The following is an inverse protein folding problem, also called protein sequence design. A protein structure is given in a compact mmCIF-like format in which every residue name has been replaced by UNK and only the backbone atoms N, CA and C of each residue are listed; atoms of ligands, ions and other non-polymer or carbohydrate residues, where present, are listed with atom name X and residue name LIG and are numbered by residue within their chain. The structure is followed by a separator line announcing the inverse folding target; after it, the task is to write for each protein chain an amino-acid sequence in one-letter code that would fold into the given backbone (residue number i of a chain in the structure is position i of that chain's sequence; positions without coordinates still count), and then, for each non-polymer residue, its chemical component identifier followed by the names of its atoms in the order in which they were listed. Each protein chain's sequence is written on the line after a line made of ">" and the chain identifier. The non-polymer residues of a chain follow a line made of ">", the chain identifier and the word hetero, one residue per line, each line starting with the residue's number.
data_IF_990041343701
#
_entry.id   IF_990041343701
#
_cell.length_a   1.000
_cell.length_b   1.000
_cell.length_c   1.000
_cell.angle_alpha   90.00
_cell.angle_beta   90.00
_cell.angle_gamma   90.00
#
_symmetry.space_group_name_H-M   'P 1'
#
loop_
_entity.id
_entity.type
_entity.pdbx_description
1 polymer ?
#
# COMPACT_ATOMS: atom_id res chain seq x y z
N UNK A 1 4.03 50.88 -30.36
CA UNK A 1 3.59 49.88 -30.09
C UNK A 1 5.19 48.65 -30.77
N UNK A 2 5.76 50.06 -31.69
CA UNK A 2 6.99 49.28 -31.92
C UNK A 2 8.11 48.44 -31.43
N UNK A 3 7.91 49.44 -30.28
CA UNK A 3 9.39 48.90 -28.91
C UNK A 3 8.88 47.51 -28.60
N UNK A 4 7.59 47.29 -28.63
CA UNK A 4 7.21 45.64 -28.19
C UNK A 4 7.93 44.93 -28.93
N UNK A 5 8.02 44.72 -30.43
CA UNK A 5 8.75 43.70 -30.83
C UNK A 5 10.38 43.59 -30.89
N UNK A 6 10.54 44.88 -30.52
CA UNK A 6 12.28 44.69 -29.99
C UNK A 6 12.69 43.52 -29.08
N UNK A 7 13.39 42.75 -29.52
CA UNK A 7 13.76 41.76 -28.78
C UNK A 7 15.70 42.30 -28.02
N UNK A 8 15.36 42.36 -26.77
CA UNK A 8 16.58 42.73 -25.84
C UNK A 8 18.01 41.86 -26.27
N UNK A 9 19.26 42.45 -26.36
CA UNK A 9 20.48 41.45 -26.36
C UNK A 9 20.33 40.06 -25.86
N UNK A 10 19.44 39.56 -25.15
CA UNK A 10 19.31 38.79 -24.74
C UNK A 10 18.42 37.45 -24.97
N UNK A 11 17.79 37.80 -25.80
CA UNK A 11 16.44 37.60 -26.87
C UNK A 11 15.24 37.68 -25.86
N UNK A 12 15.28 38.21 -24.95
CA UNK A 12 14.06 38.51 -23.97
C UNK A 12 12.75 39.01 -24.61
N UNK A 13 11.63 38.50 -24.76
CA UNK A 13 10.13 39.67 -25.14
C UNK A 13 10.30 41.20 -24.25
N UNK A 14 9.98 42.50 -24.98
CA UNK A 14 9.91 43.37 -23.82
C UNK A 14 8.17 42.96 -22.76
N UNK A 15 7.14 42.42 -23.15
CA UNK A 15 6.41 41.54 -22.40
C UNK A 15 6.79 41.28 -20.93
N UNK A 16 7.69 40.26 -21.27
CA UNK A 16 8.24 39.10 -20.37
C UNK A 16 8.75 40.01 -19.29
N UNK A 17 9.94 40.96 -19.76
CA UNK A 17 10.20 41.98 -18.88
C UNK A 17 8.86 42.67 -18.05
N UNK A 18 8.39 42.92 -18.68
CA UNK A 18 7.18 44.13 -17.71
C UNK A 18 6.27 43.42 -16.81
N UNK A 19 5.68 42.20 -17.49
CA UNK A 19 5.13 41.07 -16.41
C UNK A 19 6.35 40.99 -15.29
N UNK A 20 7.70 40.70 -15.19
CA UNK A 20 8.64 40.70 -14.28
C UNK A 20 8.33 41.37 -13.35
N UNK A 21 9.33 42.84 -13.77
CA UNK A 21 9.10 44.33 -13.07
C UNK A 21 8.35 45.12 -13.02
N UNK A 22 7.58 45.35 -14.25
CA UNK A 22 6.32 46.71 -14.46
C UNK A 22 5.11 45.87 -14.28
N UNK A 23 4.21 45.04 -13.51
CA UNK A 23 2.66 44.60 -13.94
C UNK A 23 1.54 45.61 -14.21
N UNK A 24 1.73 47.01 -14.03
CA UNK A 24 0.61 47.65 -14.31
C UNK A 24 0.88 48.37 -15.69
N UNK A 25 2.19 48.58 -15.87
CA UNK A 25 2.81 48.91 -17.04
C UNK A 25 2.47 48.05 -18.16
N UNK A 26 2.61 46.44 -18.05
CA UNK A 26 1.88 45.28 -18.81
C UNK A 26 0.28 45.22 -18.68
N UNK A 27 -0.47 45.72 -17.84
CA UNK A 27 -1.85 45.77 -17.41
C UNK A 27 -2.14 46.98 -18.68
N UNK A 28 -1.69 47.78 -19.13
CA UNK A 28 -2.09 49.34 -20.08
C UNK A 28 -1.72 48.30 -21.32
N UNK A 29 -0.82 47.93 -21.31
CA UNK A 29 -0.18 47.25 -22.47
C UNK A 29 -1.20 45.87 -23.27
N UNK A 30 -1.71 45.66 -22.10
CA UNK A 30 -2.64 44.60 -22.29
C UNK A 30 -4.54 44.80 -22.80
N UNK A 31 -4.66 46.30 -21.99
CA UNK A 31 -5.80 47.26 -22.14
C UNK A 31 -5.98 47.38 -23.91
N UNK A 32 -4.95 47.89 -23.65
CA UNK A 32 -4.78 48.40 -25.52
C UNK A 32 -4.34 47.12 -26.71
N UNK A 33 -4.55 46.05 -25.87
CA UNK A 33 -4.58 44.45 -27.46
C UNK A 33 -6.23 44.76 -27.54
N UNK A 34 -7.15 45.25 -26.18
CA UNK A 34 -8.58 44.63 -26.87
C UNK A 34 -9.43 46.32 -27.78
N UNK A 35 -9.49 45.85 -28.76
CA UNK A 35 -10.26 46.88 -29.75
C UNK A 35 -11.17 46.16 -29.73
N UNK A 36 -12.15 47.73 -29.25
CA UNK A 36 -13.49 47.25 -29.32
C UNK A 36 -14.19 48.01 -30.66
N UNK A 37 -14.93 47.00 -31.93
CA UNK A 37 -15.53 47.47 -32.65
C UNK A 37 -16.30 49.11 -32.48
N UNK A 38 -16.16 49.39 -32.96
CA UNK A 38 -16.12 51.20 -33.09
C UNK A 38 -17.83 51.84 -33.13
N UNK A 39 -18.95 50.57 -32.82
CA UNK A 39 -19.85 51.20 -32.82
C UNK A 39 -20.40 51.07 -31.01
N UNK A 40 -21.41 52.46 -30.87
CA UNK A 40 -21.25 52.64 -29.26
C UNK A 40 -22.27 52.55 -28.92
N UNK A 41 -23.18 51.25 -29.44
CA UNK A 41 -23.73 50.33 -28.80
C UNK A 41 -23.64 49.20 -28.24
N UNK A 42 -23.73 48.62 -27.00
CA UNK A 42 -23.14 47.13 -26.27
C UNK A 42 -24.41 45.96 -26.78
N UNK A 43 -25.82 46.54 -27.82
CA UNK A 43 -27.04 45.97 -27.63
C UNK A 43 -26.70 45.44 -29.43
N UNK A 44 -25.77 45.85 -30.18
CA UNK A 44 -25.99 45.94 -31.68
C UNK A 44 -25.16 44.22 -31.97
N UNK A 45 -26.37 43.59 -32.70
CA UNK A 45 -26.37 41.92 -32.88
C UNK A 45 -25.09 41.72 -33.76
N UNK A 46 -23.90 42.77 -34.17
CA UNK A 46 -22.71 42.71 -35.02
C UNK A 46 -21.69 43.32 -34.12
N UNK A 47 -21.82 43.70 -32.84
CA UNK A 47 -20.64 44.42 -32.15
C UNK A 47 -19.56 42.91 -31.97
N UNK A 48 -18.37 42.93 -32.32
CA UNK A 48 -17.21 42.17 -31.93
C UNK A 48 -16.16 42.82 -31.22
N UNK A 49 -15.63 42.12 -30.57
CA UNK A 49 -14.74 42.30 -29.42
C UNK A 49 -13.58 41.57 -30.20
N UNK A 50 -12.17 42.53 -30.98
CA UNK A 50 -11.01 42.10 -31.34
C UNK A 50 -9.71 42.27 -30.26
N UNK A 51 -9.35 40.41 -30.24
CA UNK A 51 -8.11 40.66 -29.36
C UNK A 51 -7.03 40.35 -29.83
N UNK A 52 -6.03 41.07 -29.88
CA UNK A 52 -4.72 41.15 -30.50
C UNK A 52 -3.68 39.99 -29.24
N UNK A 53 -3.68 38.93 -29.47
CA UNK A 53 -2.78 38.04 -28.54
C UNK A 53 -1.75 37.73 -28.39
N UNK A 54 -0.88 38.61 -29.55
CA UNK A 54 0.86 38.34 -30.38
C UNK A 54 1.72 38.58 -29.29
N UNK A 55 1.12 39.36 -28.37
CA UNK A 55 2.52 39.71 -27.19
C UNK A 55 2.34 38.91 -26.58
N UNK A 56 1.07 38.03 -25.91
CA UNK A 56 1.04 36.65 -24.76
C UNK A 56 1.81 35.54 -25.47
N UNK A 57 1.35 35.01 -27.04
CA UNK A 57 1.71 34.04 -27.48
C UNK A 57 2.30 33.89 -28.92
N UNK A 58 3.56 34.47 -29.18
CA UNK A 58 4.24 35.01 -29.97
C UNK A 58 3.94 33.09 -31.41
N UNK A 59 3.29 33.64 -32.27
CA UNK A 59 3.55 32.29 -33.31
C UNK A 59 4.90 31.15 -33.21
N UNK A 60 4.82 30.33 -33.53
CA UNK A 60 5.63 29.40 -33.46
C UNK A 60 7.55 29.55 -33.99
N UNK A 61 7.09 30.09 -35.11
CA UNK A 61 8.10 30.39 -36.46
C UNK A 61 8.94 31.85 -36.47
N UNK A 62 8.13 32.42 -35.34
CA UNK A 62 8.86 34.18 -34.42
C UNK A 62 9.71 34.02 -33.46
N UNK A 63 9.44 32.83 -32.42
CA UNK A 63 9.36 32.52 -31.02
C UNK A 63 10.38 31.73 -30.69
N UNK A 64 11.66 31.61 -31.11
CA UNK A 64 12.94 31.21 -30.81
C UNK A 64 13.41 32.50 -29.69
N UNK A 65 13.84 32.17 -28.54
CA UNK A 65 14.36 33.09 -27.93
C UNK A 65 15.73 31.63 -27.63
N UNK A 66 17.09 32.57 -27.66
CA UNK A 66 18.09 32.18 -27.25
C UNK A 66 18.48 30.77 -26.33
N UNK A 67 17.77 30.88 -26.01
CA UNK A 67 17.74 29.89 -24.64
C UNK A 67 16.69 28.85 -25.05
N UNK A 68 16.27 28.35 -25.88
CA UNK A 68 15.47 27.21 -26.41
C UNK A 68 13.82 27.34 -26.38
N UNK A 69 13.22 28.12 -25.38
CA UNK A 69 11.98 28.03 -24.91
C UNK A 69 11.33 28.83 -25.38
N UNK A 70 9.75 28.77 -25.78
CA UNK A 70 9.01 29.47 -26.68
C UNK A 70 8.35 30.41 -25.18
N UNK A 71 8.46 31.88 -25.55
CA UNK A 71 7.86 32.76 -24.84
C UNK A 71 6.69 32.24 -24.47
N UNK A 72 5.87 32.46 -23.66
CA UNK A 72 4.35 31.95 -23.18
C UNK A 72 3.89 33.19 -21.73
N UNK A 73 3.25 34.17 -22.12
CA UNK A 73 2.96 35.19 -21.17
C UNK A 73 2.27 34.70 -19.48
N UNK A 74 1.13 33.60 -19.67
CA UNK A 74 0.38 33.20 -18.77
C UNK A 74 1.63 32.30 -17.79
N UNK A 75 2.42 31.58 -18.49
CA UNK A 75 3.52 31.00 -17.88
C UNK A 75 4.75 31.89 -16.66
N UNK A 76 4.97 33.02 -17.35
CA UNK A 76 5.52 34.44 -16.48
C UNK A 76 4.85 34.67 -15.61
N UNK A 77 3.57 35.23 -15.44
CA UNK A 77 2.80 35.91 -15.01
C UNK A 77 2.52 34.72 -13.35
N UNK A 78 2.25 33.58 -13.39
CA UNK A 78 2.36 32.45 -13.09
C UNK A 78 3.31 32.11 -12.15
N UNK A 79 4.74 32.00 -12.67
CA UNK A 79 5.99 32.62 -11.59
C UNK A 79 6.15 33.64 -10.77
N UNK A 80 5.71 34.73 -11.71
CA UNK A 80 5.74 36.03 -10.53
C UNK A 80 4.49 36.32 -9.72
N UNK A 81 3.41 35.66 -9.67
CA UNK A 81 2.51 35.12 -8.78
C UNK A 81 1.40 36.78 -9.06
N UNK A 82 1.15 37.21 -10.38
CA UNK A 82 0.77 38.08 -10.79
C UNK A 82 -1.18 37.82 -11.17
N UNK A 83 -1.46 37.78 -10.34
CA UNK A 83 -3.06 37.62 -9.82
C UNK A 83 -4.17 38.36 -11.27
N UNK A 84 -3.58 39.65 -10.91
CA UNK A 84 -4.78 40.86 -11.66
C UNK A 84 -4.34 40.46 -13.55
N UNK A 85 -2.88 40.30 -13.72
CA UNK A 85 -2.90 39.82 -15.13
C UNK A 85 -3.30 38.66 -15.26
N UNK A 86 -3.53 37.52 -14.42
CA UNK A 86 -3.65 36.30 -14.79
C UNK A 86 -5.61 36.26 -15.03
N UNK A 87 -6.05 37.31 -14.51
CA UNK A 87 -7.09 37.22 -14.24
C UNK A 87 -8.09 38.26 -15.39
N UNK A 88 -7.02 39.37 -16.26
CA UNK A 88 -7.48 39.86 -17.01
C UNK A 88 -8.08 39.64 -18.37
N UNK A 89 -9.11 39.88 -18.68
CA UNK A 89 -10.09 39.26 -20.06
C UNK A 89 -8.83 38.99 -21.54
N UNK A 90 -8.13 39.37 -21.81
CA UNK A 90 -7.19 39.25 -22.65
C UNK A 90 -6.38 37.73 -22.42
N UNK A 91 -6.11 37.53 -21.32
CA UNK A 91 -5.82 35.96 -20.82
C UNK A 91 -6.55 34.86 -20.60
N UNK A 92 -7.83 35.58 -20.27
CA UNK A 92 -9.00 34.45 -20.01
C UNK A 92 -9.11 34.02 -21.40
N UNK A 93 -9.25 34.58 -22.33
CA UNK A 93 -9.53 34.28 -23.59
C UNK A 93 -8.91 33.48 -24.26
N UNK A 94 -7.13 33.86 -24.21
CA UNK A 94 -5.95 33.23 -24.37
C UNK A 94 -5.92 32.15 -23.93
N UNK A 95 -6.53 31.91 -22.94
CA UNK A 95 -6.23 30.10 -22.01
C UNK A 95 -7.43 29.48 -22.46
N UNK A 96 -8.47 29.73 -22.58
CA UNK A 96 -10.01 29.51 -23.12
C UNK A 96 -9.73 29.08 -24.77
N UNK A 97 -9.15 29.94 -25.78
CA UNK A 97 -9.14 29.46 -27.13
C UNK A 97 -8.33 28.53 -26.84
N UNK A 98 -6.88 27.94 -26.16
CA UNK A 98 -6.01 27.15 -26.60
C UNK A 98 -6.21 26.38 -25.44
N UNK A 99 -7.14 26.37 -24.53
CA UNK A 99 -7.51 25.13 -23.88
C UNK A 99 -8.59 24.68 -24.91
N UNK A 100 -9.88 25.28 -25.64
CA UNK A 100 -10.69 24.30 -26.22
C UNK A 100 -10.24 23.81 -27.50
N UNK A 101 -8.98 24.59 -28.18
CA UNK A 101 -8.29 24.23 -29.29
C UNK A 101 -7.73 22.65 -29.41
N UNK A 102 -6.73 22.92 -28.25
CA UNK A 102 -5.93 21.33 -27.69
C UNK A 102 -6.17 21.13 -26.51
N UNK A 103 -5.97 21.69 -25.54
CA UNK A 103 -6.15 21.46 -24.25
C UNK A 103 -7.09 19.87 -23.94
N UNK A 104 -8.28 20.36 -23.90
CA UNK A 104 -9.79 19.94 -23.58
C UNK A 104 -9.37 18.50 -24.19
N UNK A 105 -8.97 18.13 -25.97
CA UNK A 105 -9.41 16.81 -26.12
C UNK A 105 -8.04 16.26 -25.95
N UNK A 106 -6.80 16.94 -25.30
CA UNK A 106 -5.96 15.82 -25.19
C UNK A 106 -6.13 15.37 -23.58
N UNK A 107 -6.89 15.83 -23.12
CA UNK A 107 -6.91 16.16 -21.35
C UNK A 107 -7.79 14.85 -21.68
N UNK A 108 -9.12 14.87 -22.20
CA UNK A 108 -9.95 13.79 -22.26
C UNK A 108 -9.81 12.21 -22.66
N UNK A 109 -8.96 12.51 -24.00
CA UNK A 109 -8.59 11.17 -24.78
C UNK A 109 -7.45 10.54 -23.29
N UNK A 110 -6.41 11.36 -22.35
CA UNK A 110 -5.91 10.78 -21.85
C UNK A 110 -6.44 10.13 -20.10
N UNK A 111 -7.54 11.17 -20.11
CA UNK A 111 -8.39 10.68 -18.87
C UNK A 111 -9.19 9.44 -19.68
N UNK A 112 -9.81 9.40 -20.63
CA UNK A 112 -10.21 8.32 -21.02
C UNK A 112 -9.40 6.67 -21.38
N UNK A 113 -8.08 6.94 -21.74
CA UNK A 113 -7.17 5.85 -21.98
C UNK A 113 -6.74 5.30 -20.15
N UNK A 114 -6.69 6.12 -19.32
CA UNK A 114 -6.57 5.90 -17.82
C UNK A 114 -8.11 5.12 -17.02
N UNK A 115 -9.11 5.94 -17.75
CA UNK A 115 -10.21 5.22 -16.31
C UNK A 115 -11.14 3.68 -17.67
N UNK A 116 -10.50 3.57 -18.81
CA UNK A 116 -10.41 2.15 -19.41
C UNK A 116 -9.52 1.21 -18.51
N UNK A 117 -7.90 1.56 -18.51
CA UNK A 117 -7.17 1.44 -17.76
C UNK A 117 -7.61 0.49 -16.12
N UNK A 118 -8.35 1.49 -15.45
CA UNK A 118 -8.96 1.34 -14.27
C UNK A 118 -9.66 0.16 -13.94
N UNK A 119 -11.17 0.52 -15.05
CA UNK A 119 -11.87 -0.33 -15.05
C UNK A 119 -11.72 -1.44 -15.66
N UNK A 120 -10.88 -2.23 -16.28
CA UNK A 120 -10.11 -3.29 -16.70
C UNK A 120 -9.46 -4.02 -15.35
N UNK A 121 -8.62 -3.14 -14.95
CA UNK A 121 -7.99 -3.51 -14.09
C UNK A 121 -8.47 -4.38 -13.13
N UNK A 122 -9.72 -3.00 -12.60
CA UNK A 122 -10.31 -3.69 -11.46
C UNK A 122 -11.32 -5.13 -11.83
N UNK A 123 -12.07 -5.49 -12.81
CA UNK A 123 -12.60 -6.35 -13.64
C UNK A 123 -11.63 -7.55 -13.29
N UNK A 124 -10.14 -7.16 -14.15
CA UNK A 124 -9.32 -8.54 -13.74
C UNK A 124 -8.92 -9.08 -12.40
N UNK A 125 -8.62 -8.05 -11.55
CA UNK A 125 -8.82 -8.34 -10.12
C UNK A 125 -10.04 -9.22 -9.41
N UNK A 126 -11.56 -8.23 -9.74
CA UNK A 126 -12.40 -9.21 -9.19
C UNK A 126 -12.68 -10.86 -9.83
N UNK A 127 -12.48 -11.05 -10.99
CA UNK A 127 -12.76 -11.50 -11.90
C UNK A 127 -11.79 -12.82 -11.25
N UNK A 128 -10.23 -12.86 -11.06
CA UNK A 128 -9.37 -12.95 -10.33
C UNK A 128 -9.57 -14.13 -9.29
N UNK A 129 -9.80 -13.23 -8.45
CA UNK A 129 -10.54 -13.75 -6.88
C UNK A 129 -11.62 -14.29 -6.89
N UNK A 130 -13.13 -14.33 -8.06
CA UNK A 130 -14.02 -15.01 -7.89
C UNK A 130 -13.88 -16.69 -8.56
N UNK A 131 -12.97 -16.08 -9.45
CA UNK A 131 -12.79 -17.94 -10.52
C UNK A 131 -11.64 -18.57 -9.89
N UNK A 132 -10.73 -18.09 -9.02
CA UNK A 132 -9.79 -18.48 -8.31
C UNK A 132 -9.62 -20.38 -8.82
N UNK A 133 -11.28 -20.98 -8.00
CA UNK A 133 -11.46 -22.12 -8.62
C UNK A 133 -11.62 -23.10 -9.76
N UNK A 134 -11.54 -21.91 -10.57
CA UNK A 134 -11.83 -22.68 -11.78
C UNK A 134 -10.79 -22.86 -12.98
N UNK A 135 -9.98 -23.58 -13.37
CA UNK A 135 -9.12 -23.78 -13.44
C UNK A 135 -8.60 -23.33 -15.05
N UNK A 136 -9.71 -22.52 -16.03
CA UNK A 136 -10.04 -22.04 -17.16
C UNK A 136 -8.36 -20.51 -16.66
N UNK A 137 -7.93 -20.80 -17.37
CA UNK A 137 -7.52 -18.98 -17.19
C UNK A 137 -7.28 -18.45 -18.51
N UNK A 138 -7.98 -17.28 -17.93
CA UNK A 138 -8.62 -16.38 -18.82
C UNK A 138 -7.12 -15.24 -19.02
N UNK A 139 -6.40 -16.34 -19.97
CA UNK A 139 -5.01 -15.67 -20.79
C UNK A 139 -5.63 -14.43 -21.60
N UNK A 140 -6.61 -14.42 -21.94
CA UNK A 140 -7.19 -12.86 -22.82
C UNK A 140 -7.21 -11.82 -21.72
N UNK A 141 -7.86 -11.96 -20.66
CA UNK A 141 -7.82 -10.66 -19.53
C UNK A 141 -6.57 -10.41 -19.52
N UNK A 142 -5.12 -11.37 -18.61
CA UNK A 142 -4.10 -11.01 -18.69
C UNK A 142 -3.03 -10.45 -19.94
N UNK A 143 -3.53 -10.68 -21.01
CA UNK A 143 -2.93 -9.96 -22.51
C UNK A 143 -3.87 -8.82 -22.67
N UNK A 144 -4.99 -8.56 -22.51
CA UNK A 144 -5.61 -7.04 -22.35
C UNK A 144 -5.07 -6.25 -21.34
N UNK A 145 -4.90 -7.06 -20.25
CA UNK A 145 -3.93 -5.94 -19.31
C UNK A 145 -2.75 -5.64 -18.95
N UNK A 146 -2.25 -6.70 -19.68
CA UNK A 146 -0.46 -6.21 -20.09
C UNK A 146 -0.40 -5.20 -21.21
N UNK A 147 -1.48 -5.59 -22.30
CA UNK A 147 -1.61 -4.57 -23.06
C UNK A 147 -1.70 -2.56 -22.78
N UNK A 148 -2.27 -3.29 -22.17
CA UNK A 148 -2.91 -1.55 -21.49
C UNK A 148 -1.23 -0.83 -20.44
N UNK A 149 -1.29 -1.96 -19.74
CA UNK A 149 -0.26 -1.40 -18.73
C UNK A 149 1.03 -1.14 -19.94
N UNK A 150 1.83 -2.05 -21.08
CA UNK A 150 2.79 -1.56 -21.81
C UNK A 150 1.92 0.09 -22.73
N UNK A 151 0.78 0.35 -23.13
CA UNK A 151 0.50 1.40 -23.54
C UNK A 151 0.68 2.35 -22.50
N UNK A 152 0.46 2.70 -21.49
CA UNK A 152 1.01 3.44 -20.78
C UNK A 152 2.00 3.80 -19.93
N UNK A 153 3.42 2.19 -20.15
CA UNK A 153 4.69 2.27 -19.75
C UNK A 153 5.13 3.01 -20.40
N UNK A 154 4.90 3.20 -22.18
CA UNK A 154 5.20 3.90 -23.56
C UNK A 154 4.62 5.36 -22.96
N UNK A 155 3.54 5.55 -22.61
CA UNK A 155 3.68 7.24 -22.78
C UNK A 155 4.31 7.93 -21.59
N UNK A 156 4.66 7.19 -20.30
CA UNK A 156 5.55 7.56 -19.56
C UNK A 156 6.99 7.80 -19.93
N UNK A 157 7.29 6.79 -20.78
CA UNK A 157 8.34 6.67 -21.15
C UNK A 157 8.93 7.90 -22.13
N UNK A 158 7.87 8.09 -23.01
CA UNK A 158 7.72 9.53 -23.78
C UNK A 158 7.52 10.49 -23.14
N UNK A 159 7.11 10.50 -22.24
CA UNK A 159 6.96 11.79 -21.22
C UNK A 159 8.06 12.35 -20.68
N UNK A 160 8.90 11.22 -20.01
CA UNK A 160 10.56 11.49 -19.48
C UNK A 160 11.35 11.67 -20.51
N UNK A 161 11.02 11.08 -22.14
CA UNK A 161 12.24 11.66 -23.05
C UNK A 161 11.76 13.66 -23.45
N UNK A 162 10.96 13.80 -23.33
CA UNK A 162 10.17 14.90 -23.79
C UNK A 162 10.41 16.12 -22.08
N UNK A 163 10.38 15.60 -20.99
CA UNK A 163 10.44 16.58 -19.72
C UNK A 163 11.81 16.20 -19.05
N UNK A 164 12.81 15.62 -19.39
CA UNK A 164 13.80 15.06 -18.67
C UNK A 164 13.53 14.90 -17.77
N UNK A 165 15.25 15.69 -16.82
CA UNK A 165 15.12 15.68 -15.52
C UNK A 165 13.90 16.35 -14.62
N UNK A 166 13.32 17.31 -15.37
CA UNK A 166 12.07 18.32 -14.79
C UNK A 166 11.17 16.90 -14.38
N UNK A 167 11.00 16.32 -14.67
CA UNK A 167 9.67 15.03 -14.71
C UNK A 167 9.59 14.49 -13.24
N UNK A 168 11.16 14.46 -12.61
CA UNK A 168 11.13 13.72 -11.93
C UNK A 168 10.92 14.76 -10.26
N UNK A 169 10.93 16.02 -10.71
CA UNK A 169 10.38 16.85 -9.41
C UNK A 169 8.84 17.12 -9.67
N UNK A 170 8.35 16.50 -9.98
CA UNK A 170 6.67 16.38 -9.97
C UNK A 170 6.43 15.49 -9.27
N UNK A 171 5.73 15.64 -7.97
CA UNK A 171 4.66 14.45 -7.13
C UNK A 171 4.17 13.68 -8.27
N UNK A 172 2.90 13.99 -8.77
CA UNK A 172 2.20 13.88 -9.49
C UNK A 172 2.37 12.81 -10.78
N UNK A 173 3.78 13.00 -11.11
CA UNK A 173 4.52 12.05 -12.03
C UNK A 173 5.15 10.85 -11.37
N UNK A 174 6.01 10.68 -9.77
CA UNK A 174 6.32 9.57 -9.04
C UNK A 174 5.25 8.61 -8.98
N UNK A 175 3.74 9.56 -8.64
CA UNK A 175 2.79 8.71 -8.38
C UNK A 175 2.09 7.88 -9.30
N UNK A 176 2.54 8.61 -10.78
CA UNK A 176 2.39 7.74 -12.27
C UNK A 176 3.42 6.41 -12.09
N UNK A 177 4.42 6.86 -11.52
CA UNK A 177 5.36 5.83 -12.12
C UNK A 177 5.12 4.41 -11.41
N UNK A 178 5.12 5.00 -9.49
CA UNK A 178 5.26 3.98 -9.10
C UNK A 178 4.19 3.33 -9.02
N UNK A 179 2.51 3.70 -9.55
CA UNK A 179 1.68 2.88 -9.81
C UNK A 179 2.04 2.07 -10.82
N UNK A 180 2.32 2.23 -12.06
CA UNK A 180 2.62 1.40 -13.64
C UNK A 180 3.77 0.78 -12.93
N UNK A 181 5.15 0.93 -12.42
CA UNK A 181 5.77 0.12 -11.35
C UNK A 181 5.52 -1.05 -10.91
N UNK A 182 4.36 -1.03 -9.93
CA UNK A 182 3.78 -1.91 -9.13
C UNK A 182 2.54 -2.68 -9.79
N UNK A 183 1.93 -2.23 -10.80
CA UNK A 183 0.72 -3.06 -11.56
C UNK A 183 1.62 -4.41 -12.51
N UNK A 184 2.72 -3.54 -12.99
CA UNK A 184 3.59 -4.81 -13.78
C UNK A 184 4.26 -5.05 -13.19
N UNK A 185 5.16 -4.93 -11.85
CA UNK A 185 5.35 -6.06 -11.37
C UNK A 185 4.32 -7.41 -10.43
N UNK A 186 3.50 -7.05 -10.16
CA UNK A 186 1.87 -7.87 -9.51
C UNK A 186 1.78 -8.85 -10.58
N UNK A 187 1.27 -8.08 -12.22
CA UNK A 187 0.89 -8.88 -13.15
C UNK A 187 1.59 -9.79 -13.83
N UNK A 188 3.43 -9.33 -14.01
CA UNK A 188 3.98 -10.46 -14.78
C UNK A 188 4.35 -11.32 -13.45
N UNK A 189 4.39 -11.20 -11.82
CA UNK A 189 4.55 -11.84 -10.88
C UNK A 189 3.23 -12.98 -10.99
N UNK A 190 2.42 -11.99 -11.13
CA UNK A 190 1.07 -13.53 -10.75
C UNK A 190 0.83 -14.55 -12.35
N UNK A 191 1.37 -13.84 -13.24
CA UNK A 191 1.19 -15.00 -14.56
C UNK A 191 2.45 -15.55 -14.45
N UNK A 192 3.75 -15.27 -14.30
CA UNK A 192 4.67 -16.49 -13.92
C UNK A 192 4.61 -17.58 -12.82
N UNK A 193 3.75 -17.30 -11.82
CA UNK A 193 3.32 -18.12 -10.97
C UNK A 193 1.94 -19.03 -11.35
N UNK A 194 1.63 -18.31 -12.01
CA UNK A 194 0.14 -19.31 -13.35
C UNK A 194 0.69 -20.24 -13.68
N UNK A 195 1.85 -19.69 -14.99
CA UNK A 195 2.49 -20.70 -15.91
C UNK A 195 2.69 -21.55 -15.04
N UNK A 196 3.67 -21.51 -14.18
CA UNK A 196 4.24 -22.48 -12.95
C UNK A 196 3.38 -23.19 -12.28
N UNK A 197 2.34 -23.09 -11.89
CA UNK A 197 1.39 -23.91 -11.29
C UNK A 197 0.97 -25.03 -12.74
N UNK A 198 0.38 -24.10 -13.67
CA UNK A 198 -0.06 -24.77 -14.85
C UNK A 198 0.70 -26.09 -15.49
N UNK A 199 2.23 -25.73 -15.19
CA UNK A 199 3.25 -27.03 -15.91
C UNK A 199 3.33 -28.16 -14.94
N UNK A 200 3.76 -27.77 -13.25
CA UNK A 200 4.57 -28.49 -12.52
C UNK A 200 3.04 -29.50 -11.61
N UNK A 201 1.83 -28.43 -11.41
CA UNK A 201 1.15 -29.63 -10.35
C UNK A 201 -0.05 -28.60 -10.62
N UNK A 202 -1.24 -29.13 -11.36
CA UNK A 202 -2.47 -28.32 -11.47
C UNK A 202 -3.73 -27.93 -10.32
N UNK A 203 -3.31 -29.37 -9.84
CA UNK A 203 -3.79 -30.02 -8.35
C UNK A 203 -4.17 -29.00 -7.06
N UNK A 204 -2.46 -28.65 -7.50
CA UNK A 204 -2.62 -27.47 -5.42
C UNK A 204 -2.60 -26.24 -6.33
N UNK A 205 -3.59 -25.32 -6.64
CA UNK A 205 -3.60 -24.13 -7.10
C UNK A 205 -3.69 -23.30 -5.94
N UNK A 206 -4.27 -23.68 -5.10
CA UNK A 206 -4.84 -22.41 -3.82
C UNK A 206 -3.89 -21.91 -2.75
N UNK A 207 -2.80 -23.52 -2.43
CA UNK A 207 -1.86 -22.90 -1.24
C UNK A 207 -0.79 -22.84 -1.93
N UNK A 208 -0.67 -22.39 -3.05
CA UNK A 208 0.92 -22.05 -3.83
C UNK A 208 1.22 -20.52 -4.00
N UNK A 209 0.22 -19.50 -4.24
CA UNK A 209 0.25 -18.13 -4.15
C UNK A 209 0.94 -17.44 -3.28
N UNK A 210 2.11 -16.73 -2.70
CA UNK A 210 2.69 -15.98 -2.02
C UNK A 210 1.93 -15.02 -1.41
N UNK A 211 1.88 -14.93 0.32
CA UNK A 211 1.21 -13.96 0.17
C UNK A 211 1.64 -12.08 -0.10
N UNK A 212 2.85 -11.97 -0.22
CA UNK A 212 3.31 -10.75 -1.14
C UNK A 212 2.91 -10.47 -2.60
N UNK A 213 2.10 -11.62 -3.23
CA UNK A 213 1.58 -11.15 -4.39
C UNK A 213 0.57 -10.50 -4.25
N UNK A 214 -0.67 -10.64 -3.18
CA UNK A 214 -1.65 -10.07 -2.55
C UNK A 214 -1.44 -8.67 -1.92
N UNK A 215 -0.34 -8.52 -1.03
CA UNK A 215 0.27 -6.85 -0.84
C UNK A 215 0.58 -6.73 -2.07
N UNK A 216 0.92 -6.29 -2.62
CA UNK A 216 1.32 -5.59 -3.90
C UNK A 216 0.21 -5.47 -5.14
N UNK A 217 -0.58 -6.68 -5.27
CA UNK A 217 -2.19 -6.23 -5.83
C UNK A 217 -3.00 -5.17 -5.21
N UNK A 218 -3.12 -5.83 -3.48
CA UNK A 218 -4.08 -3.99 -2.53
C UNK A 218 -2.72 -2.96 -3.11
N UNK A 219 -1.43 -2.55 -3.00
CA UNK A 219 -1.20 -1.33 -3.15
C UNK A 219 -1.49 -0.76 -4.27
N UNK A 220 -1.16 -2.03 -5.08
CA UNK A 220 -1.42 -1.29 -6.85
C UNK A 220 -2.84 -0.36 -7.11
N UNK A 221 -4.05 -1.45 -6.15
CA UNK A 221 -5.40 -1.18 -6.38
C UNK A 221 -5.61 0.44 -5.99
N UNK A 222 -4.50 0.49 -4.83
CA UNK A 222 -4.96 1.48 -4.27
C UNK A 222 -4.26 2.71 -4.56
N UNK A 223 -2.97 2.62 -5.48
CA UNK A 223 -2.49 3.71 -5.82
C UNK A 223 -3.35 4.13 -7.34
N UNK A 224 -4.09 3.00 -7.63
CA UNK A 224 -4.82 3.12 -8.61
C UNK A 224 -5.92 3.89 -8.40
N UNK A 225 -6.95 4.19 -7.77
CA UNK A 225 -7.96 5.11 -7.15
C UNK A 225 -6.62 6.29 -6.55
N UNK A 226 -5.76 6.23 -5.91
CA UNK A 226 -5.29 7.49 -5.76
C UNK A 226 -4.90 8.45 -6.77
N UNK A 227 -4.19 7.94 -7.58
CA UNK A 227 -3.88 8.49 -9.20
C UNK A 227 -5.59 9.10 -9.94
N UNK A 228 -6.51 8.02 -9.91
CA UNK A 228 -7.92 8.79 -10.05
C UNK A 228 -8.07 9.67 -9.84
N UNK A 229 -8.06 9.74 -8.27
CA UNK A 229 -8.65 11.44 -7.45
C UNK A 229 -7.52 12.41 -8.24
N UNK A 230 -6.36 12.02 -8.50
CA UNK A 230 -5.15 13.28 -8.85
C UNK A 230 -5.23 13.81 -10.32
N UNK A 231 -6.09 12.81 -11.41
CA UNK A 231 -6.49 12.98 -12.48
C UNK A 231 -7.80 13.72 -12.51
N UNK A 232 -8.57 13.85 -11.73
CA UNK A 232 -9.77 14.12 -11.72
C UNK A 232 -9.57 15.85 -11.00
N UNK A 233 -8.54 16.15 -10.48
CA UNK A 233 -7.88 17.32 -10.03
C UNK A 233 -8.35 18.57 -11.03
N UNK A 234 -7.61 18.46 -12.65
CA UNK A 234 -7.56 18.65 -13.57
C UNK A 234 -9.73 19.54 -13.93
N UNK A 235 -10.32 18.73 -13.74
CA UNK A 235 -11.36 19.08 -14.36
C UNK A 235 -12.52 20.52 -13.23
N UNK A 236 -12.66 21.09 -14.08
CA UNK A 236 -13.26 22.45 -13.38
C UNK A 236 -13.68 22.36 -12.57
N UNK A 237 -14.89 21.48 -11.90
CA UNK A 237 -16.27 21.43 -11.23
C UNK A 237 -15.44 20.44 -9.97
N UNK A 238 -14.70 19.36 -10.14
CA UNK A 238 -14.35 18.16 -9.28
C UNK A 238 -13.06 18.76 -8.73
N UNK A 239 -11.89 19.78 -9.65
CA UNK A 239 -10.72 19.88 -9.61
C UNK A 239 -10.59 20.92 -7.99
N UNK A 240 -11.67 21.97 -7.68
CA UNK A 240 -11.37 22.82 -6.34
C UNK A 240 -11.67 21.83 -5.55
N UNK A 241 -12.61 20.74 -5.50
CA UNK A 241 -12.70 20.04 -4.49
C UNK A 241 -11.33 18.82 -4.03
N UNK A 242 -10.83 18.44 -5.05
CA UNK A 242 -9.71 17.76 -4.85
C UNK A 242 -8.08 18.26 -4.45
N UNK A 243 -8.34 19.26 -4.93
CA UNK A 243 -6.86 20.56 -4.45
C UNK A 243 -7.27 20.94 -2.87
N UNK A 244 -8.64 21.36 -2.73
CA UNK A 244 -9.12 21.35 -0.95
C UNK A 244 -8.75 20.10 0.05
N UNK A 245 -8.94 19.13 -0.61
CA UNK A 245 -8.55 18.03 0.38
C UNK A 245 -7.10 17.63 0.14
N UNK A 246 -6.70 17.46 -0.65
CA UNK A 246 -5.08 17.58 -0.64
C UNK A 246 -4.21 18.87 0.31
N UNK A 247 -4.66 19.70 0.05
CA UNK A 247 -4.64 20.73 0.96
C UNK A 247 -4.73 20.79 2.56
N UNK A 248 -5.61 20.20 2.78
CA UNK A 248 -6.34 19.92 4.19
C UNK A 248 -5.92 17.84 4.75
N UNK A 249 -5.22 17.55 3.84
CA UNK A 249 -4.90 15.91 3.87
C UNK A 249 -3.22 16.62 4.30
N UNK A 250 -3.04 17.25 3.98
CA UNK A 250 -1.25 17.90 3.98
C UNK A 250 -0.89 18.42 5.52
N UNK A 251 -2.55 19.31 5.93
CA UNK A 251 -2.70 19.64 6.98
C UNK A 251 -2.43 18.90 8.37
N UNK A 252 -3.23 18.00 7.92
CA UNK A 252 -3.66 16.44 9.02
C UNK A 252 -2.64 16.04 9.36
N UNK A 253 -1.76 15.63 8.16
CA UNK A 253 -0.26 14.50 8.10
C UNK A 253 0.34 15.82 8.74
N UNK A 254 0.54 16.91 8.82
CA UNK A 254 1.73 17.84 9.42
C UNK A 254 1.24 17.78 10.68
N UNK A 255 0.21 17.63 11.36
CA UNK A 255 -0.79 17.20 12.95
C UNK A 255 -0.56 15.72 13.50
N UNK A 256 -0.44 14.82 12.39
CA UNK A 256 -0.36 13.33 12.78
C UNK A 256 1.18 13.54 12.86
N UNK A 257 1.98 14.17 12.50
CA UNK A 257 3.48 13.90 12.93
C UNK A 257 3.97 14.32 14.65
N UNK A 258 2.86 15.11 14.76
CA UNK A 258 3.00 15.49 16.24
C UNK A 258 2.32 14.57 17.18
N UNK A 259 1.88 13.83 16.81
CA UNK A 259 0.85 13.05 17.74
C UNK A 259 1.78 11.45 17.64
N UNK A 260 3.14 11.28 16.41
CA UNK A 260 3.52 10.01 16.57
C UNK A 260 4.77 10.20 17.47
N UNK A 261 4.99 11.59 18.41
CA UNK A 261 5.44 11.25 19.91
C UNK A 261 5.03 10.57 20.54
N UNK A 262 3.90 10.93 21.31
CA UNK A 262 2.80 10.85 22.01
C UNK A 262 3.20 9.43 21.97
N UNK A 263 2.77 8.79 20.55
CA UNK A 263 2.41 7.14 20.35
C UNK A 263 3.86 6.58 20.85
N UNK A 264 4.62 6.91 20.11
CA UNK A 264 6.08 6.11 20.83
C UNK A 264 6.14 6.29 22.60
N UNK A 265 6.57 8.17 22.89
CA UNK A 265 5.73 7.83 24.44
C UNK A 265 5.18 6.67 25.28
N UNK A 266 3.57 6.40 25.01
CA UNK A 266 3.02 5.81 25.10
C UNK A 266 3.10 3.90 24.70
N UNK A 267 3.69 4.11 23.60
CA UNK A 267 4.14 2.78 23.13
C UNK A 267 5.55 2.23 24.41
N UNK A 268 6.38 3.20 24.59
CA UNK A 268 7.29 2.74 25.54
C UNK A 268 6.83 2.35 26.69
N UNK A 269 6.16 3.45 27.49
CA UNK A 269 5.53 3.39 28.49
C UNK A 269 4.76 1.87 29.17
N UNK A 270 3.58 1.85 27.84
CA UNK A 270 2.78 -0.08 28.33
C UNK A 270 4.12 -0.77 27.82
N UNK A 271 5.36 -0.93 26.85
CA UNK A 271 6.15 -2.16 26.80
C UNK A 271 6.53 -1.95 28.20
N UNK A 272 7.23 -1.13 28.82
CA UNK A 272 7.74 -1.31 30.36
C UNK A 272 6.81 -1.86 31.47
N UNK A 273 5.68 -1.03 31.40
CA UNK A 273 4.37 -1.74 32.24
C UNK A 273 4.32 -3.29 32.18
N UNK A 274 4.47 -3.96 31.11
CA UNK A 274 4.02 -5.41 30.25
C UNK A 274 5.25 -6.00 31.05
N UNK A 275 6.34 -5.65 30.26
CA UNK A 275 7.14 -6.40 30.62
C UNK A 275 7.00 -6.70 32.48
N UNK A 276 6.98 -5.63 33.62
CA UNK A 276 7.05 -5.35 34.86
C UNK A 276 5.79 -6.54 35.21
N UNK A 277 4.83 -6.52 34.54
CA UNK A 277 4.04 -7.30 35.15
C UNK A 277 4.05 -8.85 34.99
N UNK A 278 4.49 -9.25 33.64
CA UNK A 278 4.96 -10.52 33.51
C UNK A 278 6.14 -11.03 34.07
N UNK A 279 7.11 -10.37 34.64
CA UNK A 279 8.23 -10.38 35.46
C UNK A 279 7.10 -10.67 36.89
N UNK A 280 6.83 -9.79 36.97
CA UNK A 280 6.01 -9.96 38.94
C UNK A 280 5.09 -10.95 38.47
N UNK A 281 4.40 -11.72 37.58
CA UNK A 281 3.14 -12.64 37.77
C UNK A 281 4.06 -14.22 37.26
N UNK A 282 5.33 -14.13 36.51
CA UNK A 282 5.73 -15.24 36.70
C UNK A 282 6.72 -16.03 37.95
N UNK A 283 7.23 -14.42 38.63
CA UNK A 283 7.33 -14.92 39.69
C UNK A 283 7.27 -15.42 40.59
N UNK A 284 5.82 -15.15 41.11
CA UNK A 284 4.75 -15.50 42.14
C UNK A 284 4.27 -16.82 41.43
N UNK A 285 3.97 -17.46 40.42
CA UNK A 285 3.67 -18.69 40.03
C UNK A 285 4.79 -19.75 39.85
N UNK A 286 6.10 -19.44 40.24
CA UNK A 286 7.49 -20.14 40.33
C UNK A 286 7.71 -20.29 42.17
N UNK A 287 7.19 -19.35 42.80
CA UNK A 287 7.42 -19.61 43.80
C UNK A 287 5.78 -20.17 44.84
N UNK A 288 4.82 -20.26 44.41
CA UNK A 288 3.62 -21.20 44.36
C UNK A 288 3.49 -21.75 44.06
N UNK A 289 4.53 -22.55 42.75
CA UNK A 289 5.13 -24.22 42.28
C UNK A 289 5.76 -24.58 43.15
N UNK A 290 7.02 -23.65 43.75
CA UNK A 290 7.98 -24.26 44.70
C UNK A 290 7.28 -24.51 45.95
N UNK A 291 6.27 -24.17 46.53
CA UNK A 291 5.75 -24.31 47.47
C UNK A 291 5.18 -25.25 47.44
N UNK A 292 4.02 -25.76 46.19
CA UNK A 292 3.23 -26.36 46.11
C UNK A 292 4.21 -28.30 45.85
N UNK A 293 5.47 -27.80 45.46
CA UNK A 293 6.16 -29.09 44.77
C UNK A 293 6.38 -29.44 46.13
N UNK A 294 7.08 -28.97 47.54
CA UNK A 294 7.30 -29.00 49.00
C UNK A 294 6.49 -29.15 49.73
N UNK A 295 4.98 -28.94 49.51
CA UNK A 295 3.91 -29.80 50.27
C UNK A 295 3.59 -30.94 49.57
N UNK A 296 4.11 -31.24 48.37
CA UNK A 296 3.70 -32.10 48.20
C UNK A 296 4.28 -33.37 48.83
N UNK A 297 5.95 -33.21 48.61
CA UNK A 297 6.62 -34.11 49.40
C UNK A 297 6.94 -33.98 50.53
N UNK A 298 6.60 -32.92 51.40
CA UNK A 298 6.43 -33.33 53.07
C UNK A 298 4.92 -33.95 53.54
N UNK A 299 3.59 -34.27 52.38
CA UNK A 299 3.07 -34.89 52.74
C UNK A 299 3.31 -36.13 52.46
N UNK A 300 3.61 -36.96 51.13
CA UNK A 300 4.25 -38.17 50.79
C UNK A 300 5.36 -38.18 52.13
N UNK A 301 6.20 -38.08 52.71
CA UNK A 301 7.26 -38.27 53.83
C UNK A 301 5.83 -38.53 55.13
N UNK A 302 5.25 -37.70 55.56
CA UNK A 302 3.94 -37.80 56.47
C UNK A 302 3.69 -38.93 56.38
N UNK A 303 3.02 -39.40 55.42
CA UNK A 303 2.07 -40.68 55.28
C UNK A 303 3.15 -41.68 55.41
N UNK A 304 4.39 -42.00 54.40
CA UNK A 304 5.61 -42.48 54.89
C UNK A 304 5.51 -42.76 56.15
N UNK A 305 6.05 -41.82 57.15
CA UNK A 305 6.43 -41.69 58.30
C UNK A 305 5.22 -41.74 59.04
N UNK A 306 3.99 -41.94 59.07
CA UNK A 306 2.38 -42.81 59.84
C UNK A 306 2.41 -43.73 59.35
N UNK A 307 2.35 -44.40 58.36
CA UNK A 307 2.56 -46.12 58.05
C UNK A 307 3.18 -46.62 58.45
N UNK A 308 4.88 -46.30 58.35
CA UNK A 308 6.13 -47.05 59.19
C UNK A 308 5.23 -47.25 61.03
N UNK A 309 4.95 -45.77 61.24
CA UNK A 309 4.93 -45.78 62.85
C UNK A 309 3.62 -46.92 63.03
N UNK A 310 2.83 -47.53 62.01
CA UNK A 310 1.23 -47.84 62.12
C UNK A 310 1.52 -49.40 61.77
N UNK A 311 3.05 -49.48 61.16
CA UNK A 311 2.97 -51.19 60.63
C UNK A 311 3.90 -51.59 61.19
N UNK A 312 4.97 -51.54 62.28
CA UNK A 312 6.56 -51.78 62.65
C UNK A 312 7.05 -53.12 61.74
N UNK A 313 5.93 -54.14 61.92
CA UNK A 313 6.41 -55.57 61.67
C UNK A 313 6.66 -55.71 60.06
N UNK A 314 5.59 -55.31 59.23
CA UNK A 314 6.09 -55.45 58.36
C UNK A 314 7.11 -54.57 57.81
N UNK A 315 7.53 -53.91 57.84
CA UNK A 315 8.59 -53.40 57.47
C UNK A 315 10.40 -53.88 57.73
N UNK A 316 10.34 -54.65 58.60
CA UNK A 316 11.15 -55.64 59.12
C UNK A 316 11.22 -56.58 58.44
N UNK A 317 9.87 -57.46 57.69
CA UNK A 317 9.30 -58.45 56.96
C UNK A 317 9.73 -58.44 55.38
N UNK A 318 9.69 -56.92 55.17
CA UNK A 318 10.40 -56.90 53.94
C UNK A 318 11.80 -56.71 53.58
N UNK A 319 12.39 -56.79 54.72
CA UNK A 319 13.94 -56.55 54.51
C UNK A 319 14.16 -55.05 54.56
N UNK A 320 13.73 -54.48 54.24
CA UNK A 320 13.90 -52.57 54.24
C UNK A 320 15.18 -52.37 56.07
N UNK A 321 16.24 -52.71 55.19
CA UNK A 321 17.34 -51.94 56.52
C UNK A 321 17.94 -51.04 56.30
N UNK A 322 17.59 -49.71 57.13
CA UNK A 322 17.84 -48.42 56.89
C UNK A 322 19.14 -48.20 57.12
N UNK A 323 19.57 -48.25 55.88
CA UNK A 323 21.57 -47.98 55.41
C UNK A 323 21.45 -46.79 55.87
N UNK A 324 22.56 -47.16 57.16
CA UNK A 324 22.59 -45.74 58.43
C UNK A 324 24.53 -46.09 57.74
N UNK A 325 24.46 -44.83 56.16
CA UNK A 325 25.66 -45.17 55.51
C UNK A 325 25.02 -44.14 54.31
N UNK A 326 25.20 -42.83 54.03
CA UNK A 326 25.07 -42.06 52.97
C UNK A 326 25.77 -40.99 53.20
N UNK A 327 27.16 -40.96 53.52
CA UNK A 327 27.72 -39.73 53.37
C UNK A 327 27.81 -38.69 52.33
N UNK A 328 27.06 -37.83 53.36
CA UNK A 328 27.26 -36.48 52.59
C UNK A 328 28.45 -36.02 52.38
N UNK A 329 29.51 -36.05 51.52
CA UNK A 329 30.33 -35.19 51.65
C UNK A 329 30.13 -34.25 50.28
N UNK A 330 30.27 -32.85 50.35
CA UNK A 330 30.26 -31.82 49.72
C UNK A 330 31.26 -31.78 48.29
N UNK A 331 31.47 -32.95 46.87
CA UNK A 331 31.87 -33.13 46.66
C UNK A 331 31.64 -32.11 45.07
N UNK A 332 32.86 -30.61 45.36
CA UNK A 332 33.33 -29.75 44.26
C UNK A 332 33.76 -30.48 43.42
N UNK A 333 33.43 -30.80 42.36
CA UNK A 333 34.08 -31.35 41.09
C UNK A 333 32.94 -30.61 39.96
N UNK A 334 33.03 -30.26 39.21
CA UNK A 334 32.61 -30.38 37.60
C UNK A 334 33.55 -31.11 36.98
N UNK A 335 32.34 -32.04 36.46
CA UNK A 335 32.84 -32.97 35.18
C UNK A 335 31.37 -32.85 34.00
N UNK A 336 31.61 -32.95 32.82
CA UNK A 336 30.37 -33.00 32.27
C UNK A 336 29.61 -34.20 32.03
N UNK A 337 28.50 -33.94 32.46
CA UNK A 337 27.61 -35.24 32.16
C UNK A 337 26.62 -35.42 31.20
N UNK A 338 27.82 -36.18 30.30
CA UNK A 338 27.17 -36.98 29.03
C UNK A 338 25.75 -37.39 29.23
N UNK A 339 25.55 -38.49 30.16
CA UNK A 339 24.20 -39.17 30.18
C UNK A 339 22.97 -38.19 29.54
N UNK A 340 22.46 -36.59 29.72
CA UNK A 340 21.19 -36.14 29.91
C UNK A 340 21.16 -36.09 28.47
N UNK A 341 22.33 -35.85 27.65
CA UNK A 341 22.09 -35.62 26.50
C UNK A 341 21.48 -36.90 25.60
N UNK A 342 21.84 -38.13 26.14
CA UNK A 342 21.27 -39.76 25.36
C UNK A 342 20.36 -40.01 25.99
N UNK A 343 19.36 -39.19 27.16
CA UNK A 343 18.27 -39.42 27.30
C UNK A 343 17.15 -38.11 26.78
N UNK A 344 17.74 -37.18 26.51
CA UNK A 344 17.34 -35.86 25.96
C UNK A 344 16.88 -36.50 24.45
N UNK A 345 17.97 -36.77 23.92
CA UNK A 345 17.87 -37.33 22.76
C UNK A 345 16.94 -38.29 22.46
N UNK A 346 16.87 -39.50 23.16
CA UNK A 346 15.66 -40.42 23.28
C UNK A 346 14.44 -40.17 23.70
N UNK A 347 14.09 -39.23 24.40
CA UNK A 347 13.16 -38.71 24.53
C UNK A 347 12.40 -37.44 23.52
N UNK A 348 12.86 -37.13 22.82
CA UNK A 348 12.63 -36.24 21.17
C UNK A 348 12.55 -37.05 20.00
N UNK A 349 13.35 -38.18 20.45
CA UNK A 349 12.78 -38.93 18.73
C UNK A 349 11.40 -39.95 19.76
N UNK A 350 11.29 -39.94 20.56
CA UNK A 350 9.50 -40.51 21.18
C UNK A 350 8.68 -39.67 21.13
N UNK A 351 8.81 -38.14 21.09
CA UNK A 351 8.04 -37.16 21.05
C UNK A 351 7.50 -36.53 19.26
N UNK A 352 8.95 -36.91 18.56
CA UNK A 352 8.63 -36.60 17.15
C UNK A 352 7.89 -37.71 16.33
N UNK A 353 8.17 -38.62 16.57
CA UNK A 353 7.44 -40.42 16.70
C UNK A 353 5.45 -40.05 17.06
N UNK A 354 5.75 -39.43 17.98
CA UNK A 354 4.11 -39.40 18.58
C UNK A 354 3.62 -38.90 18.49
N UNK A 355 4.20 -37.19 17.97
CA UNK A 355 3.66 -36.03 17.31
C UNK A 355 2.95 -36.64 15.94
N UNK A 356 3.70 -37.28 14.81
CA UNK A 356 3.65 -37.69 13.48
C UNK A 356 2.80 -39.11 13.70
N UNK A 357 2.40 -39.76 14.66
CA UNK A 357 1.11 -40.45 14.82
C UNK A 357 -0.11 -39.64 15.68
N UNK A 358 -0.40 -38.33 15.99
CA UNK A 358 -1.06 -38.07 15.95
C UNK A 358 -1.82 -37.35 14.78
N UNK A 359 -0.37 -36.16 13.90
CA UNK A 359 -1.30 -35.82 13.02
C UNK A 359 -1.65 -37.04 12.06
N UNK A 360 -1.33 -38.47 11.70
CA UNK A 360 -1.73 -39.33 10.76
C UNK A 360 -3.27 -39.81 11.52
N UNK A 361 -3.43 -39.54 13.00
CA UNK A 361 -4.57 -39.71 13.63
C UNK A 361 -5.96 -38.82 12.99
N UNK A 362 -5.51 -37.70 13.02
CA UNK A 362 -5.87 -36.10 12.71
C UNK A 362 -6.43 -36.74 11.56
N UNK A 363 -5.41 -37.04 10.51
CA UNK A 363 -5.75 -36.77 8.98
C UNK A 363 -6.93 -38.09 8.60
N UNK A 364 -6.74 -39.03 9.60
CA UNK A 364 -7.89 -40.52 9.42
C UNK A 364 -9.11 -40.25 10.42
N UNK A 365 -9.16 -39.20 11.03
CA UNK A 365 -10.66 -38.69 11.45
C UNK A 365 -10.99 -38.17 10.69
N UNK A 366 -10.14 -36.76 9.91
CA UNK A 366 -11.04 -36.15 9.08
C UNK A 366 -11.52 -36.64 7.52
N UNK A 367 -10.52 -37.46 7.12
CA UNK A 367 -10.92 -38.31 6.02
C UNK A 367 -12.52 -38.99 6.57
N UNK A 368 -12.18 -39.78 7.18
CA UNK A 368 -14.27 -40.14 8.04
C UNK A 368 -14.66 -39.18 8.15
N UNK A 369 -14.37 -38.46 9.35
CA UNK A 369 -15.84 -36.65 9.04
C UNK A 369 -16.30 -36.81 7.43
N UNK A 370 -15.28 -36.58 6.69
CA UNK A 370 -15.54 -35.76 5.47
C UNK A 370 -16.44 -37.25 4.26
N UNK A 371 -15.81 -38.65 4.53
CA UNK A 371 -17.11 -39.38 4.20
C UNK A 371 -18.42 -39.35 4.74
N UNK A 372 -18.48 -39.07 6.23
CA UNK A 372 -19.98 -39.42 7.25
C UNK A 372 -20.89 -37.77 6.39
N UNK A 373 -20.03 -37.02 6.51
CA UNK A 373 -20.79 -35.45 5.39
C UNK A 373 -21.24 -36.20 4.34
N UNK A 374 -20.50 -36.78 3.44
CA UNK A 374 -21.49 -37.25 2.31
C UNK A 374 -22.27 -38.07 2.40
N UNK A 375 -21.85 -39.24 3.23
CA UNK A 375 -23.24 -40.38 3.02
C UNK A 375 -24.00 -39.52 3.93
N UNK A 376 -24.40 -38.85 4.80
CA UNK A 376 -25.56 -38.02 5.43
C UNK A 376 -26.36 -37.16 4.24
N UNK A 377 -25.21 -36.53 3.78
CA UNK A 377 -25.82 -35.63 2.03
C UNK A 377 -26.90 -36.55 0.88
N UNK A 378 -26.33 -37.85 1.30
CA UNK A 378 -26.79 -38.84 0.04
C UNK A 378 -28.26 -39.48 0.59
N UNK A 379 -28.38 -39.58 2.28
CA UNK A 379 -29.21 -40.39 2.96
C UNK A 379 -31.19 -38.99 2.75
N UNK A 380 -30.50 -37.89 3.35
CA UNK A 380 -31.27 -36.96 2.97
C UNK A 380 -31.11 -35.51 2.17
N UNK A 381 -31.48 -34.91 1.29
CA UNK A 381 -30.90 -34.57 0.24
C UNK A 381 -31.56 -32.78 1.00
N UNK A 382 -32.14 -32.59 1.93
CA UNK A 382 -33.41 -31.53 2.48
C UNK A 382 -32.86 -30.91 3.59
N UNK A 383 -31.91 -31.55 4.30
CA UNK A 383 -31.24 -31.25 5.47
C UNK A 383 -30.23 -30.05 5.54
N UNK A 384 -30.33 -28.74 6.02
CA UNK A 384 -29.76 -27.92 6.69
C UNK A 384 -28.70 -28.09 7.93
N UNK A 385 -27.76 -28.96 8.05
CA UNK A 385 -26.84 -28.64 9.14
C UNK A 385 -26.39 -27.12 9.47
N UNK A 386 -26.80 -26.85 10.29
CA UNK A 386 -26.43 -26.06 11.01
C UNK A 386 -24.91 -25.32 11.30
N UNK A 387 -24.25 -24.57 10.89
CA UNK A 387 -22.66 -24.51 10.80
C UNK A 387 -22.05 -24.48 12.18
N UNK A 388 -23.01 -24.24 13.67
CA UNK A 388 -22.79 -23.53 14.74
C UNK A 388 -22.78 -24.39 15.93
N UNK A 389 -22.58 -25.66 15.56
CA UNK A 389 -22.96 -26.61 16.39
C UNK A 389 -21.70 -28.05 16.80
N UNK A 390 -21.10 -27.48 16.00
CA UNK A 390 -19.49 -28.55 16.10
C UNK A 390 -18.05 -27.88 16.36
N UNK A 391 -17.94 -26.27 16.43
CA UNK A 391 -17.08 -25.78 16.91
C UNK A 391 -16.24 -25.89 18.77
N UNK A 392 -16.79 -27.18 19.31
CA UNK A 392 -16.21 -27.02 20.70
C UNK A 392 -15.24 -28.59 21.05
#
# INVERSE_FOLDING_TARGET
>A
MEIMEHKDKNGLTPMKLLIKHFPESAQLVMDYCIDRSGTESSDDPNFTITCNLRFLDPSPTNAICQRGSRFFGPSTMVKHERRELLEHPLTQVLLNKKWSSFGRLVFYFNFMFYFVFVVMFTAFLIRFMQNSDKGSGDFFMYSIVFLLIFVQFTKEVIAILVQRFRYFTTLSNLTEWILYSTTLLFITLLLIFDLIISLFNPEKRHNFYPQLIWVLGAISIFLCYANLVLVLRRLSLVGIYVTMFIEVTKSVLKVLLIFFVLFFGFSMVFYVLFKSEVGLAVGDIDAIRRNAAFKRMAMQVMYIAKVENSFPRLMLLLGMKTSSGLDFTPRAKEEPFSGVVLGYTEIKKKLDLTEKRVETLVDTMEAQNALLRKLVKKIDPGTKMDEESMEM
#
